data_IF_411368362219
#
_entry.id   IF_411368362219
#
_cell.length_a   1.000
_cell.length_b   1.000
_cell.length_c   1.000
_cell.angle_alpha   90.00
_cell.angle_beta   90.00
_cell.angle_gamma   90.00
#
_symmetry.space_group_name_H-M   'P 1'
#
loop_
_entity.id
_entity.type
_entity.pdbx_description
1 polymer ?
#
# COMPACT_ATOMS: atom_id res chain seq x y z
N UNK A 1 -28.69 -5.77 -3.15
CA UNK A 1 -27.89 -4.82 -2.15
C UNK A 1 -26.13 -4.85 -3.33
N UNK A 2 -26.25 -3.74 -3.17
CA UNK A 2 -25.00 -2.85 -3.35
C UNK A 2 -23.94 -3.34 -2.75
N UNK A 3 -22.59 -3.74 -3.20
CA UNK A 3 -21.47 -3.88 -2.33
C UNK A 3 -21.16 -3.13 -1.45
N UNK A 4 -20.95 -1.74 -1.77
CA UNK A 4 -20.88 -0.67 -0.45
C UNK A 4 -22.21 -0.77 0.73
N UNK A 5 -23.64 -1.21 0.43
CA UNK A 5 -24.79 -1.32 1.07
C UNK A 5 -24.39 -2.74 1.64
N UNK A 6 -23.83 -4.18 1.52
CA UNK A 6 -23.72 -5.14 2.34
C UNK A 6 -22.52 -4.81 3.13
N UNK A 7 -21.12 -3.90 2.73
CA UNK A 7 -20.49 -3.40 3.96
C UNK A 7 -20.75 -2.51 4.99
N UNK A 8 -21.75 -1.52 5.05
CA UNK A 8 -22.81 -1.28 5.71
C UNK A 8 -23.13 -2.29 6.94
N UNK A 9 -23.68 -3.33 6.28
CA UNK A 9 -25.00 -4.33 6.84
C UNK A 9 -23.51 -5.07 7.92
N UNK A 10 -22.44 -5.27 7.39
CA UNK A 10 -21.35 -5.72 7.92
C UNK A 10 -20.65 -4.94 9.22
N UNK A 11 -20.78 -3.90 8.34
CA UNK A 11 -20.22 -2.69 9.48
C UNK A 11 -21.13 -2.43 10.89
N UNK A 12 -22.67 -2.36 10.17
CA UNK A 12 -23.69 -2.46 11.70
C UNK A 12 -23.49 -3.58 12.20
N UNK A 13 -23.41 -4.72 12.20
CA UNK A 13 -23.28 -6.17 12.59
C UNK A 13 -22.22 -6.28 13.74
N UNK A 14 -20.55 -6.08 13.14
CA UNK A 14 -19.33 -5.86 13.17
C UNK A 14 -19.61 -4.73 14.92
N UNK A 15 -19.82 -3.76 14.46
CA UNK A 15 -19.97 -2.76 15.20
C UNK A 15 -20.84 -2.85 16.91
N UNK A 16 -22.04 -3.63 16.77
CA UNK A 16 -23.23 -4.42 17.22
C UNK A 16 -22.59 -5.24 18.71
N UNK A 17 -21.68 -6.09 17.35
CA UNK A 17 -21.09 -7.47 18.25
C UNK A 17 -20.18 -6.74 19.22
N UNK A 18 -18.59 -5.88 17.93
CA UNK A 18 -18.27 -4.97 19.07
C UNK A 18 -18.27 -4.46 20.42
N UNK A 19 -19.75 -3.71 20.84
CA UNK A 19 -20.01 -3.28 21.57
C UNK A 19 -20.60 -4.33 22.54
N UNK A 20 -21.18 -4.92 22.50
CA UNK A 20 -21.26 -6.38 23.10
C UNK A 20 -20.39 -6.91 23.52
N UNK A 21 -18.92 -7.44 23.32
CA UNK A 21 -17.53 -7.55 23.80
C UNK A 21 -17.29 -6.78 24.60
N UNK A 22 -16.92 -4.84 24.21
CA UNK A 22 -16.74 -4.18 25.55
C UNK A 22 -17.66 -4.53 26.76
N UNK A 23 -18.98 -4.61 26.62
CA UNK A 23 -19.81 -5.21 27.88
C UNK A 23 -19.30 -6.50 28.45
N UNK A 24 -18.97 -7.28 27.75
CA UNK A 24 -19.00 -8.91 28.61
C UNK A 24 -17.34 -9.05 28.79
N UNK A 25 -16.45 -8.62 27.91
CA UNK A 25 -14.81 -9.13 27.76
C UNK A 25 -13.91 -8.30 27.81
N UNK A 26 -13.45 -8.05 29.42
CA UNK A 26 -12.92 -6.86 29.79
C UNK A 26 -11.77 -6.58 29.37
N UNK A 27 -10.83 -7.52 28.55
CA UNK A 27 -9.54 -7.71 27.45
C UNK A 27 -10.07 -6.86 26.41
N UNK A 28 -11.46 -6.76 26.03
CA UNK A 28 -11.43 -6.14 25.05
C UNK A 28 -11.72 -4.36 24.80
N UNK A 29 -12.37 -4.19 26.07
CA UNK A 29 -12.79 -3.08 26.67
C UNK A 29 -11.18 -2.12 27.10
N UNK A 30 -10.48 -2.86 27.63
CA UNK A 30 -8.97 -2.56 27.66
C UNK A 30 -8.13 -2.15 27.24
N UNK A 31 -8.04 -3.49 25.75
CA UNK A 31 -7.09 -3.16 24.53
C UNK A 31 -7.67 -1.88 23.40
N UNK A 32 -8.92 -1.97 23.86
CA UNK A 32 -9.59 -1.07 22.59
C UNK A 32 -10.19 0.23 22.82
N UNK A 33 -10.43 0.08 24.10
CA UNK A 33 -10.86 1.80 24.92
C UNK A 33 -10.09 2.17 25.75
N UNK A 34 -8.69 1.37 26.62
CA UNK A 34 -8.55 1.37 27.29
C UNK A 34 -9.06 2.00 28.93
N UNK A 35 -8.70 3.50 29.40
CA UNK A 35 -9.63 3.56 30.77
C UNK A 35 -10.25 4.92 29.76
N UNK A 36 -10.79 4.93 28.79
CA UNK A 36 -12.50 5.87 28.52
C UNK A 36 -13.39 5.63 29.16
N UNK A 37 -14.26 6.53 29.30
CA UNK A 37 -15.74 5.67 29.86
C UNK A 37 -16.33 5.14 28.66
N UNK A 38 -16.77 3.77 28.80
CA UNK A 38 -17.35 2.92 27.35
C UNK A 38 -18.92 3.41 27.45
N UNK A 39 -19.40 3.64 28.50
CA UNK A 39 -20.62 4.45 28.25
C UNK A 39 -21.17 5.78 27.95
N UNK A 40 -19.89 6.88 27.88
CA UNK A 40 -19.64 8.13 27.33
C UNK A 40 -19.60 7.64 25.99
N UNK A 41 -19.00 7.23 25.42
CA UNK A 41 -18.12 6.36 24.15
C UNK A 41 -19.40 5.51 23.20
N UNK A 42 -20.34 4.81 23.83
CA UNK A 42 -21.49 4.08 23.59
C UNK A 42 -22.52 5.07 23.24
N UNK A 43 -23.27 6.10 24.11
CA UNK A 43 -24.04 7.09 23.77
C UNK A 43 -23.94 7.90 22.76
N UNK A 44 -22.91 8.38 21.97
CA UNK A 44 -22.28 8.72 20.63
C UNK A 44 -22.37 7.89 19.49
N UNK A 45 -21.75 6.46 19.95
CA UNK A 45 -21.36 5.05 18.74
C UNK A 45 -22.24 4.73 18.38
N UNK A 46 -22.89 4.08 19.46
CA UNK A 46 -24.07 3.35 18.81
C UNK A 46 -25.17 3.94 17.80
N UNK A 47 -25.23 5.26 18.55
CA UNK A 47 -26.36 5.93 17.11
C UNK A 47 -25.41 6.15 16.01
N UNK A 48 -24.42 6.47 15.92
CA UNK A 48 -23.51 7.41 14.76
C UNK A 48 -22.77 6.34 13.73
N UNK A 49 -22.28 5.55 14.53
CA UNK A 49 -21.98 4.11 13.88
C UNK A 49 -22.46 2.43 13.79
N UNK A 50 -23.49 2.51 14.55
CA UNK A 50 -24.12 0.97 14.50
C UNK A 50 -25.12 1.43 14.18
N UNK A 51 -26.45 2.13 14.56
CA UNK A 51 -27.62 2.44 13.65
C UNK A 51 -27.35 3.04 12.18
N UNK A 52 -26.47 4.13 12.20
CA UNK A 52 -26.12 5.23 10.79
C UNK A 52 -25.64 3.89 9.86
N UNK A 53 -25.23 3.04 10.30
CA UNK A 53 -24.57 1.44 9.32
C UNK A 53 -25.94 1.10 8.92
N UNK A 54 -26.48 0.41 9.72
CA UNK A 54 -28.07 0.03 9.81
C UNK A 54 -28.84 0.42 8.80
N UNK A 55 -29.00 2.08 8.52
CA UNK A 55 -29.69 2.64 8.18
C UNK A 55 -29.17 2.74 6.56
N UNK A 56 -28.23 2.87 6.55
CA UNK A 56 -26.81 2.87 4.83
C UNK A 56 -26.77 1.72 4.60
N UNK A 57 -26.98 0.96 5.45
CA UNK A 57 -27.63 -0.78 4.67
C UNK A 57 -28.79 -0.95 3.80
N UNK A 58 -29.86 0.24 4.69
CA UNK A 58 -31.30 -0.14 4.44
C UNK A 58 -30.96 0.64 3.13
N UNK A 59 -30.36 1.27 2.81
CA UNK A 59 -30.12 2.50 1.76
C UNK A 59 -30.41 3.85 2.11
N UNK A 60 -30.15 4.37 3.28
CA UNK A 60 -30.25 5.71 3.73
C UNK A 60 -28.87 6.43 3.26
N UNK A 61 -28.74 7.05 2.03
CA UNK A 61 -27.42 7.74 1.44
C UNK A 61 -26.52 9.14 2.97
N UNK A 62 -27.90 9.48 3.09
CA UNK A 62 -27.80 10.85 4.12
C UNK A 62 -26.60 9.44 5.58
N UNK A 63 -27.30 8.64 6.05
CA UNK A 63 -26.76 7.93 7.31
C UNK A 63 -25.16 7.29 6.55
N UNK A 64 -25.15 6.59 5.36
CA UNK A 64 -23.76 6.77 5.11
C UNK A 64 -22.79 7.57 4.95
N UNK A 65 -23.02 8.61 4.80
CA UNK A 65 -22.08 9.86 4.96
C UNK A 65 -21.90 10.18 6.50
N UNK A 66 -23.04 10.05 7.36
CA UNK A 66 -22.90 9.91 8.87
C UNK A 66 -21.99 9.42 9.67
N UNK A 67 -22.35 7.89 9.18
CA UNK A 67 -21.80 6.62 9.61
C UNK A 67 -20.18 6.85 9.21
N UNK A 68 -19.90 6.97 8.06
CA UNK A 68 -18.35 7.26 7.29
C UNK A 68 -17.53 8.48 8.01
N UNK A 69 -18.36 9.31 8.34
CA UNK A 69 -17.51 10.85 8.79
C UNK A 69 -17.29 10.93 10.55
N UNK A 70 -18.50 9.73 10.86
CA UNK A 70 -18.07 9.46 12.50
C UNK A 70 -16.67 8.63 12.65
N UNK A 71 -16.49 7.72 12.09
CA UNK A 71 -15.51 6.45 12.24
C UNK A 71 -14.76 7.16 11.20
N UNK A 72 -14.23 8.19 11.13
CA UNK A 72 -13.19 8.74 10.81
C UNK A 72 -12.79 9.77 11.86
N UNK A 73 -13.42 10.72 12.56
CA UNK A 73 -14.03 11.38 13.76
C UNK A 73 -13.01 10.48 14.81
N UNK A 74 -13.87 9.21 15.03
CA UNK A 74 -13.55 8.19 16.07
C UNK A 74 -12.19 7.81 15.88
N UNK A 75 -11.93 6.88 14.82
CA UNK A 75 -10.17 6.87 14.64
C UNK A 75 -9.56 7.92 15.10
N UNK A 76 -9.74 9.27 14.52
CA UNK A 76 -8.68 10.40 15.00
C UNK A 76 -8.52 10.60 16.32
N UNK A 77 -9.78 10.52 17.07
CA UNK A 77 -9.95 10.92 18.55
C UNK A 77 -9.48 9.69 19.13
N UNK A 78 -9.30 8.03 18.70
CA UNK A 78 -8.68 7.38 19.38
C UNK A 78 -7.19 7.27 19.35
N UNK A 79 -6.59 7.54 17.90
CA UNK A 79 -5.34 7.89 17.28
C UNK A 79 -4.43 8.89 18.80
N UNK A 80 -5.55 10.07 18.34
CA UNK A 80 -4.73 11.06 19.67
C UNK A 80 -4.83 10.63 20.82
N UNK A 81 -5.59 10.58 21.60
CA UNK A 81 -5.95 9.45 22.79
C UNK A 81 -4.47 7.82 22.81
N UNK A 82 -4.36 7.53 22.13
CA UNK A 82 -3.54 6.29 22.07
C UNK A 82 -1.73 6.63 22.18
N UNK A 83 -1.62 8.26 21.50
CA UNK A 83 -0.94 8.89 21.12
C UNK A 83 -0.56 9.75 22.57
N UNK A 84 -1.27 9.86 23.55
CA UNK A 84 -1.04 10.54 24.50
C UNK A 84 -0.97 9.90 25.97
N UNK A 85 -1.63 8.68 25.98
CA UNK A 85 -2.11 8.05 26.92
C UNK A 85 -1.19 6.68 27.21
N UNK A 86 -1.39 6.08 25.96
CA UNK A 86 -0.87 4.76 25.40
C UNK A 86 -1.40 3.45 25.42
N UNK A 87 -2.95 3.89 25.80
CA UNK A 87 -3.65 2.54 25.64
C UNK A 87 -4.40 3.01 24.66
N UNK A 88 -5.47 1.98 24.13
CA UNK A 88 -6.39 1.40 22.95
C UNK A 88 -6.12 1.60 21.98
N UNK A 89 -4.54 1.18 21.64
CA UNK A 89 -3.82 1.22 20.25
C UNK A 89 -4.85 -0.34 19.18
N UNK A 90 -5.31 -1.02 19.85
CA UNK A 90 -6.16 -2.10 19.50
C UNK A 90 -7.52 -1.30 18.49
N UNK A 91 -7.88 -0.28 19.60
CA UNK A 91 -9.15 0.12 18.65
C UNK A 91 -8.50 1.53 17.97
N UNK A 92 -7.59 1.72 17.32
CA UNK A 92 -6.97 2.77 16.76
C UNK A 92 -6.68 2.04 15.51
N UNK A 93 -6.49 0.49 15.34
CA UNK A 93 -5.98 -0.03 14.33
C UNK A 93 -7.55 -0.75 13.39
N UNK A 94 -8.55 -1.23 14.82
CA UNK A 94 -10.25 -1.53 14.27
C UNK A 94 -10.41 -0.90 13.67
N UNK A 95 -10.42 0.94 14.18
CA UNK A 95 -11.27 2.38 13.26
C UNK A 95 -10.39 2.52 12.20
N UNK A 96 -8.96 2.19 12.05
CA UNK A 96 -8.38 2.30 11.19
C UNK A 96 -8.95 1.56 9.86
N UNK A 97 -9.23 0.53 10.07
CA UNK A 97 -9.51 -0.88 8.69
C UNK A 97 -11.42 -0.81 8.46
N UNK A 98 -12.41 0.13 9.37
CA UNK A 98 -13.42 0.29 9.74
C UNK A 98 -13.31 1.71 8.61
N UNK A 99 -12.86 2.59 8.95
CA UNK A 99 -12.62 4.22 7.92
C UNK A 99 -12.46 3.58 6.86
N UNK A 100 -11.06 2.88 6.43
CA UNK A 100 -11.08 2.33 4.78
C UNK A 100 -11.72 1.98 4.54
N UNK A 101 -12.29 0.61 5.19
CA UNK A 101 -13.76 0.08 4.18
C UNK A 101 -15.39 1.42 4.16
N UNK A 102 -15.34 2.21 5.13
CA UNK A 102 -16.21 2.77 5.46
C UNK A 102 -16.31 4.11 4.01
N UNK A 103 -15.04 4.61 3.97
CA UNK A 103 -14.74 5.37 2.74
C UNK A 103 -15.09 5.01 1.16
N UNK A 104 -14.69 3.44 1.07
CA UNK A 104 -14.87 2.50 0.05
C UNK A 104 -15.99 2.49 -0.41
N UNK A 105 -16.73 1.87 0.48
CA UNK A 105 -18.14 1.89 0.44
C UNK A 105 -18.90 3.11 0.65
N UNK A 106 -18.76 4.29 1.16
CA UNK A 106 -19.51 5.51 0.65
C UNK A 106 -19.09 5.73 -0.60
N UNK A 107 -18.04 5.68 -1.27
CA UNK A 107 -17.52 5.86 -2.58
C UNK A 107 -18.35 5.12 -3.87
N UNK A 108 -18.80 3.40 -3.28
CA UNK A 108 -19.45 2.76 -3.95
C UNK A 108 -20.80 3.54 -4.04
N UNK A 109 -21.93 3.49 -2.56
CA UNK A 109 -23.23 4.39 -2.76
C UNK A 109 -23.48 5.11 -3.12
N UNK A 110 -22.33 6.02 -3.25
CA UNK A 110 -22.34 8.15 -3.85
C UNK A 110 -21.98 7.60 -5.56
N UNK A 111 -21.00 7.14 -5.80
CA UNK A 111 -20.41 7.69 -7.20
C UNK A 111 -20.76 6.03 -8.06
N UNK A 112 -21.15 4.60 -7.42
CA UNK A 112 -21.71 3.88 -8.21
C UNK A 112 -19.81 2.80 -8.29
N UNK A 113 -18.71 3.31 -8.41
CA UNK A 113 -17.49 2.75 -8.43
C UNK A 113 -16.35 3.64 -7.58
N UNK A 114 -15.28 3.30 -7.47
CA UNK A 114 -14.38 3.49 -6.50
C UNK A 114 -13.62 4.51 -7.38
N UNK A 115 -13.44 5.67 -6.98
CA UNK A 115 -12.69 6.90 -7.52
C UNK A 115 -11.35 6.44 -7.85
N UNK A 116 -10.78 4.81 -8.23
CA UNK A 116 -9.44 5.00 -8.07
C UNK A 116 -8.32 5.99 -9.22
N UNK A 117 -9.00 6.87 -10.36
CA UNK A 117 -8.17 7.95 -10.79
C UNK A 117 -7.94 9.17 -9.99
N UNK A 118 -8.99 9.06 -8.43
CA UNK A 118 -7.87 9.84 -7.27
C UNK A 118 -6.48 9.70 -6.87
N UNK A 119 -6.01 8.12 -7.11
CA UNK A 119 -4.79 8.06 -7.00
C UNK A 119 -3.70 8.52 -7.58
N UNK A 120 -4.30 8.77 -9.03
CA UNK A 120 -3.44 9.24 -10.04
C UNK A 120 -3.58 10.18 -10.17
N UNK A 121 -4.16 10.97 -9.50
CA UNK A 121 -4.33 12.02 -9.81
C UNK A 121 -3.64 12.97 -8.68
N UNK A 122 -2.95 13.84 -8.89
CA UNK A 122 -2.31 15.37 -7.74
C UNK A 122 -0.79 14.89 -8.12
N UNK A 123 0.04 14.80 -7.01
CA UNK A 123 1.51 14.79 -7.34
C UNK A 123 2.38 13.65 -7.75
N UNK A 124 1.69 12.42 -7.84
CA UNK A 124 2.19 11.35 -8.66
C UNK A 124 1.41 11.15 -9.88
N UNK A 125 0.83 12.58 -10.99
CA UNK A 125 0.56 12.31 -12.63
C UNK A 125 1.88 12.29 -13.08
N UNK A 126 1.38 11.46 -14.03
CA UNK A 126 2.32 11.60 -15.05
C UNK A 126 2.49 12.98 -15.88
N UNK A 127 3.74 13.24 -15.37
CA UNK A 127 4.10 14.54 -16.56
C UNK A 127 5.31 14.61 -17.37
N UNK A 128 5.31 14.32 -18.83
CA UNK A 128 6.08 14.67 -19.24
C UNK A 128 7.58 15.34 -19.30
N UNK A 129 8.86 14.96 -19.36
CA UNK A 129 9.73 15.83 -19.49
C UNK A 129 9.73 17.32 -20.39
N UNK A 130 10.02 18.22 -19.49
CA UNK A 130 10.66 19.33 -20.76
C UNK A 130 11.72 19.22 -21.52
N UNK A 131 11.45 19.38 -22.45
CA UNK A 131 12.09 18.85 -23.83
C UNK A 131 13.46 20.36 -23.96
N UNK A 132 13.16 21.02 -23.17
CA UNK A 132 14.02 22.16 -23.77
C UNK A 132 14.78 22.38 -22.25
N UNK A 133 14.69 21.51 -21.47
CA UNK A 133 15.59 21.49 -19.99
C UNK A 133 17.17 21.46 -20.43
N UNK A 134 18.27 21.70 -19.50
CA UNK A 134 18.96 20.91 -19.84
C UNK A 134 19.67 19.90 -18.90
N UNK A 135 20.08 18.82 -19.75
CA UNK A 135 20.37 17.38 -18.99
C UNK A 135 20.85 17.20 -17.53
N UNK A 136 21.22 18.19 -16.82
CA UNK A 136 21.84 17.97 -15.90
C UNK A 136 21.12 18.24 -14.62
N UNK A 137 20.30 19.08 -15.20
CA UNK A 137 18.68 19.61 -14.65
C UNK A 137 17.98 17.93 -14.70
N UNK A 138 17.30 17.69 -15.70
CA UNK A 138 17.14 16.29 -15.98
C UNK A 138 17.42 14.69 -14.41
N UNK A 139 18.53 15.04 -15.09
CA UNK A 139 19.15 13.99 -13.73
C UNK A 139 19.37 14.59 -12.15
N UNK A 140 19.42 15.47 -12.25
CA UNK A 140 19.63 16.14 -10.74
C UNK A 140 17.48 15.97 -9.92
N UNK A 141 16.99 16.51 -10.96
CA UNK A 141 15.46 16.66 -10.83
C UNK A 141 15.47 14.74 -10.51
N UNK A 142 15.69 13.71 -11.30
CA UNK A 142 15.47 12.29 -11.05
C UNK A 142 15.92 11.85 -10.09
N UNK A 143 17.34 12.09 -9.62
CA UNK A 143 17.56 11.44 -8.56
C UNK A 143 17.73 12.36 -7.26
N UNK A 144 16.96 13.79 -7.18
CA UNK A 144 15.98 14.27 -6.04
C UNK A 144 15.02 13.45 -5.93
N UNK A 145 13.98 13.29 -6.90
CA UNK A 145 12.57 12.64 -7.05
C UNK A 145 13.26 11.12 -6.48
N UNK A 146 13.81 10.62 -6.66
CA UNK A 146 13.94 8.99 -6.21
C UNK A 146 14.39 8.94 -4.70
N UNK A 147 15.45 9.79 -4.20
CA UNK A 147 15.48 10.01 -3.16
C UNK A 147 14.97 10.73 -1.86
N UNK A 148 13.66 11.48 -2.45
CA UNK A 148 12.60 12.21 -1.86
C UNK A 148 11.71 10.73 -2.04
N UNK A 149 11.72 9.57 -2.87
CA UNK A 149 10.47 9.12 -2.59
C UNK A 149 10.66 7.97 -2.24
N UNK A 150 11.66 7.61 -2.03
CA UNK A 150 12.02 5.74 -1.52
C UNK A 150 12.46 6.11 0.46
N UNK A 151 13.47 7.43 0.36
CA UNK A 151 13.78 8.16 1.78
C UNK A 151 11.92 8.86 2.11
N UNK A 152 11.20 9.01 2.05
CA UNK A 152 9.90 9.14 2.33
C UNK A 152 9.25 7.36 2.64
N UNK A 153 8.87 6.69 1.51
CA UNK A 153 8.20 5.38 1.76
C UNK A 153 8.90 4.14 2.62
N UNK A 154 10.82 4.41 2.81
CA UNK A 154 11.48 3.04 3.26
C UNK A 154 11.86 4.19 5.00
N UNK A 155 11.76 5.43 4.60
CA UNK A 155 12.56 5.70 5.80
C UNK A 155 11.32 6.76 6.72
N UNK A 156 10.92 7.73 6.06
CA UNK A 156 9.81 8.63 7.12
C UNK A 156 7.97 7.86 6.90
N UNK A 157 8.10 7.07 6.47
CA UNK A 157 6.85 6.38 7.06
C UNK A 157 6.94 5.25 7.47
N UNK A 158 7.76 4.17 7.71
CA UNK A 158 8.02 3.10 8.40
C UNK A 158 8.57 3.28 9.78
N UNK A 159 9.17 4.84 10.16
CA UNK A 159 9.44 5.36 11.05
C UNK A 159 8.29 5.78 12.39
N UNK A 160 7.54 6.66 11.56
CA UNK A 160 6.33 6.75 12.23
C UNK A 160 5.07 5.87 12.36
N UNK A 161 4.97 5.04 11.34
CA UNK A 161 4.39 3.78 11.62
C UNK A 161 5.25 3.09 12.61
N UNK A 162 6.48 2.85 12.99
CA UNK A 162 7.34 2.26 14.37
C UNK A 162 7.24 3.02 15.55
N UNK A 163 6.96 4.26 14.91
CA UNK A 163 6.93 5.23 16.16
C UNK A 163 5.64 4.87 16.94
N UNK A 164 4.44 4.79 15.53
CA UNK A 164 3.24 4.36 16.65
C UNK A 164 3.04 3.08 16.71
N UNK A 165 3.61 2.07 16.58
CA UNK A 165 3.48 0.75 17.00
C UNK A 165 3.64 1.00 18.41
N UNK A 166 4.75 0.95 19.00
CA UNK A 166 5.37 1.33 20.30
C UNK A 166 4.47 2.54 21.10
N UNK A 167 4.04 3.39 20.40
CA UNK A 167 3.22 4.35 21.68
C UNK A 167 2.13 3.91 22.05
N UNK A 168 1.27 3.09 20.83
CA UNK A 168 -0.28 2.80 21.03
C UNK A 168 -0.06 1.23 21.78
N UNK A 169 1.34 0.32 22.19
CA UNK A 169 1.41 -0.60 22.77
C UNK A 169 0.97 -2.08 22.22
N UNK A 170 1.13 -1.85 20.60
CA UNK A 170 1.19 -2.60 19.75
C UNK A 170 2.66 -3.67 19.57
N UNK A 171 3.56 -2.81 19.73
CA UNK A 171 4.60 -3.63 19.60
C UNK A 171 5.16 -5.25 20.44
N UNK A 172 5.46 -5.73 19.86
CA UNK A 172 5.51 -7.18 20.53
C UNK A 172 6.90 -7.28 21.07
N UNK A 173 7.21 -7.78 22.48
CA UNK A 173 8.32 -8.01 23.43
C UNK A 173 8.69 -9.56 23.07
N UNK A 174 9.59 -9.56 21.85
CA UNK A 174 10.36 -10.93 21.46
C UNK A 174 11.24 -10.77 22.08
N UNK A 175 11.66 -12.02 22.52
CA UNK A 175 13.46 -12.57 23.00
C UNK A 175 14.37 -11.90 22.40
N UNK A 176 15.37 -11.75 22.36
CA UNK A 176 16.24 -10.70 22.18
C UNK A 176 16.83 -11.58 20.84
N UNK A 177 17.35 -13.16 21.08
CA UNK A 177 17.70 -13.52 19.77
C UNK A 177 16.52 -13.59 18.28
N UNK A 178 15.47 -13.64 18.80
CA UNK A 178 14.05 -13.61 17.60
C UNK A 178 14.43 -12.19 17.06
N UNK A 179 14.70 -10.83 17.63
CA UNK A 179 15.16 -9.81 17.09
C UNK A 179 16.16 -9.73 16.63
N UNK A 180 17.65 -10.20 16.80
CA UNK A 180 19.10 -10.32 16.33
C UNK A 180 18.36 -10.84 14.96
N UNK A 181 17.70 -12.33 14.84
CA UNK A 181 17.39 -12.66 13.39
C UNK A 181 16.61 -12.33 12.71
N UNK A 182 15.45 -11.42 12.98
CA UNK A 182 14.96 -10.66 12.46
C UNK A 182 15.47 -9.59 11.64
N UNK A 183 16.53 -8.79 12.57
CA UNK A 183 17.23 -7.34 11.54
C UNK A 183 18.69 -8.30 11.01
N UNK A 184 18.84 -9.50 11.11
CA UNK A 184 19.78 -9.76 10.06
C UNK A 184 19.14 -10.05 9.13
N UNK A 185 17.96 -11.32 9.07
CA UNK A 185 17.22 -11.86 7.81
C UNK A 185 16.89 -9.89 7.17
N UNK A 186 16.51 -9.00 7.73
CA UNK A 186 16.13 -7.46 7.39
C UNK A 186 17.22 -7.07 6.59
N UNK A 187 18.47 -7.13 7.25
CA UNK A 187 20.07 -6.47 5.72
C UNK A 187 19.64 -7.56 4.60
N UNK A 188 19.81 -8.75 4.90
CA UNK A 188 20.23 -9.44 4.21
C UNK A 188 19.18 -9.20 2.91
N UNK A 189 17.50 -9.24 3.13
CA UNK A 189 16.95 -8.87 2.01
C UNK A 189 16.59 -7.80 1.50
N UNK A 190 16.70 -6.85 2.75
CA UNK A 190 17.32 -5.49 1.74
C UNK A 190 18.37 -5.13 0.91
N UNK A 191 19.28 -5.93 0.89
CA UNK A 191 20.49 -5.43 0.38
C UNK A 191 20.40 -6.37 -1.21
N UNK A 192 19.54 -7.75 -0.90
CA UNK A 192 19.19 -8.56 -2.43
C UNK A 192 18.13 -7.88 -3.04
N UNK A 193 16.52 -6.82 -2.40
CA UNK A 193 16.24 -6.57 -2.75
C UNK A 193 16.73 -5.49 -3.76
N UNK A 194 17.36 -4.62 -2.62
CA UNK A 194 18.43 -2.93 -3.40
C UNK A 194 18.86 -3.79 -4.86
N UNK A 195 20.25 -5.15 -4.74
CA UNK A 195 20.62 -5.46 -5.77
C UNK A 195 19.45 -5.52 -6.95
N UNK A 196 18.59 -6.60 -6.70
CA UNK A 196 17.39 -6.37 -7.49
C UNK A 196 16.89 -5.17 -7.99
N UNK A 197 16.40 -3.83 -7.75
CA UNK A 197 16.37 -2.63 -7.80
C UNK A 197 17.38 -2.03 -8.66
N UNK A 198 18.50 -1.77 -8.34
CA UNK A 198 19.58 -1.46 -9.44
C UNK A 198 20.03 -2.14 -10.55
N UNK A 199 19.54 -3.16 -10.61
CA UNK A 199 19.33 -4.11 -11.72
C UNK A 199 18.50 -4.00 -12.76
N UNK A 200 17.56 -3.88 -12.21
CA UNK A 200 16.33 -3.42 -13.02
C UNK A 200 16.17 -2.21 -13.31
N UNK A 201 16.49 -1.18 -12.66
CA UNK A 201 16.93 0.64 -12.87
C UNK A 201 18.14 0.22 -14.20
N UNK A 202 19.21 -0.03 -13.97
CA UNK A 202 20.32 -0.18 -14.96
C UNK A 202 19.46 -0.85 -16.05
N UNK A 203 19.09 -2.20 -16.13
CA UNK A 203 18.73 -2.73 -17.46
C UNK A 203 17.90 -1.53 -18.38
N UNK A 204 16.53 -0.70 -17.23
CA UNK A 204 16.25 0.05 -17.94
C UNK A 204 16.66 1.30 -18.35
N UNK A 205 17.38 1.94 -17.66
CA UNK A 205 18.52 3.09 -18.81
C UNK A 205 18.94 2.52 -19.93
N UNK A 206 19.85 1.43 -19.36
CA UNK A 206 20.84 0.83 -20.85
C UNK A 206 19.90 0.13 -21.52
N UNK A 207 19.24 -0.47 -21.65
CA UNK A 207 18.21 -1.67 -22.92
C UNK A 207 16.80 -0.46 -23.16
N UNK A 208 16.52 0.31 -22.52
CA UNK A 208 15.17 0.94 -23.09
C UNK A 208 14.96 2.36 -23.38
N UNK A 209 16.46 2.97 -23.41
CA UNK A 209 16.51 4.04 -23.80
C UNK A 209 15.58 5.70 -22.75
N UNK A 210 15.46 4.93 -21.73
CA UNK A 210 14.32 6.31 -20.71
C UNK A 210 14.79 5.92 -19.11
N UNK A 211 14.67 6.18 -18.51
CA UNK A 211 14.51 5.99 -17.03
C UNK A 211 13.82 5.31 -16.10
N UNK A 212 13.84 4.93 -14.94
CA UNK A 212 12.92 4.23 -14.04
C UNK A 212 11.87 5.14 -13.23
N UNK A 213 11.45 6.05 -13.69
CA UNK A 213 10.84 7.14 -13.61
C UNK A 213 9.27 7.20 -14.33
N UNK A 214 8.57 7.71 -13.48
CA UNK A 214 7.05 8.27 -14.76
C UNK A 214 7.58 9.50 -15.46
N UNK A 215 8.60 9.93 -14.90
CA UNK A 215 8.94 11.58 -15.77
C UNK A 215 9.48 10.82 -16.99
N UNK A 216 10.10 9.93 -17.47
CA UNK A 216 10.46 9.85 -18.87
C UNK A 216 10.37 8.17 -18.86
N UNK A 217 9.11 8.16 -19.16
CA UNK A 217 9.11 6.48 -19.24
C UNK A 217 9.71 6.12 -20.54
N UNK A 218 10.42 4.60 -20.84
CA UNK A 218 10.91 3.82 -21.77
C UNK A 218 10.02 4.20 -22.85
N UNK A 219 11.04 4.12 -23.79
CA UNK A 219 10.88 4.47 -25.47
C UNK A 219 10.43 3.10 -26.27
N UNK A 220 11.16 1.85 -25.39
CA UNK A 220 11.27 0.48 -26.12
C UNK A 220 10.79 -0.64 -24.75
N UNK A 221 9.87 -1.24 -25.24
CA UNK A 221 9.78 -2.42 -24.21
C UNK A 221 11.06 -3.15 -23.57
N UNK A 222 11.11 -2.87 -22.76
CA UNK A 222 12.46 -3.66 -21.70
C UNK A 222 12.19 -5.09 -20.82
N UNK A 223 13.00 -6.43 -21.94
CA UNK A 223 13.20 -7.76 -21.78
C UNK A 223 14.31 -8.49 -21.39
N UNK A 224 14.94 -7.56 -20.55
CA UNK A 224 16.40 -8.01 -20.43
C UNK A 224 16.73 -7.76 -19.23
N UNK A 225 17.99 -8.25 -18.29
CA UNK A 225 18.02 -7.95 -17.34
C UNK A 225 16.93 -9.01 -16.41
N UNK A 226 16.86 -8.21 -14.87
CA UNK A 226 15.65 -8.85 -14.22
C UNK A 226 14.47 -9.03 -14.93
N UNK A 227 14.06 -8.24 -15.99
CA UNK A 227 12.58 -8.14 -16.51
C UNK A 227 12.57 -9.70 -17.07
N UNK A 228 13.51 -10.21 -17.49
CA UNK A 228 13.50 -11.68 -18.02
C UNK A 228 13.00 -12.98 -17.05
N UNK A 229 12.87 -12.52 -16.60
CA UNK A 229 12.73 -13.69 -14.95
C UNK A 229 11.45 -13.09 -14.22
N UNK A 230 10.93 -11.99 -14.28
CA UNK A 230 9.69 -11.02 -13.82
C UNK A 230 9.30 -10.21 -14.62
N UNK A 231 8.06 -9.80 -15.01
CA UNK A 231 7.78 -8.55 -15.32
C UNK A 231 7.59 -7.24 -15.00
N UNK A 232 7.57 -7.24 -13.54
CA UNK A 232 7.83 -5.78 -12.82
C UNK A 232 9.16 -6.14 -11.89
N UNK A 233 10.24 -6.19 -12.03
CA UNK A 233 11.20 -6.33 -11.03
C UNK A 233 11.61 -5.15 -9.88
N UNK A 234 11.42 -4.07 -10.12
CA UNK A 234 11.27 -2.86 -9.22
C UNK A 234 10.21 -2.73 -8.24
N UNK A 235 8.83 -3.28 -8.66
CA UNK A 235 7.68 -2.89 -8.16
C UNK A 235 8.21 -4.54 -6.51
N UNK A 236 8.83 -5.36 -7.27
CA UNK A 236 8.90 -6.95 -6.35
C UNK A 236 10.12 -6.25 -5.72
N UNK A 237 11.11 -5.10 -5.89
CA UNK A 237 12.26 -4.88 -5.14
C UNK A 237 11.82 -3.47 -4.08
N UNK A 238 10.47 -3.09 -4.50
CA UNK A 238 10.60 -1.90 -3.72
C UNK A 238 9.60 -2.51 -2.36
N UNK A 239 8.38 -3.23 -2.85
CA UNK A 239 7.32 -4.10 -1.91
C UNK A 239 8.26 -4.94 -0.82
N UNK A 240 9.56 -5.59 -1.32
CA UNK A 240 10.66 -6.36 -0.68
C UNK A 240 11.67 -5.91 0.59
N UNK A 241 11.98 -4.43 -0.47
CA UNK A 241 12.64 -3.88 0.32
C UNK A 241 12.02 -2.95 1.97
N UNK A 242 10.38 -2.61 1.67
CA UNK A 242 9.28 -2.53 2.54
C UNK A 242 8.82 -3.55 3.71
N UNK A 243 9.20 -4.73 3.26
CA UNK A 243 9.36 -5.56 4.41
C UNK A 243 10.00 -6.15 4.87
N UNK A 244 11.54 -5.82 4.31
CA UNK A 244 12.65 -6.18 5.00
C UNK A 244 13.08 -4.89 6.00
N UNK A 245 12.63 -3.10 6.20
CA UNK A 245 12.66 -2.53 6.97
C UNK A 245 11.66 -2.69 7.83
N UNK A 246 10.40 -3.62 7.96
CA UNK A 246 10.03 -4.01 8.98
C UNK A 246 10.46 -4.69 9.66
N UNK A 247 11.23 -5.73 9.28
CA UNK A 247 12.10 -6.76 9.44
C UNK A 247 13.13 -6.36 10.69
N UNK A 248 13.76 -5.18 9.75
CA UNK A 248 14.89 -4.49 10.40
C UNK A 248 14.20 -3.57 11.77
N UNK A 249 13.09 -2.94 11.46
CA UNK A 249 12.86 -2.23 12.95
C UNK A 249 11.76 -3.15 13.96
N UNK A 250 11.50 -4.54 13.61
CA UNK A 250 11.27 -5.52 14.28
C UNK A 250 9.42 -5.25 14.52
N UNK A 251 9.02 -4.52 13.36
CA UNK A 251 7.46 -3.58 13.03
C UNK A 251 6.45 -4.56 12.42
N UNK A 252 5.71 -5.43 13.01
CA UNK A 252 4.84 -5.89 12.38
C UNK A 252 3.56 -4.98 11.93
N UNK A 253 3.61 -4.13 12.19
CA UNK A 253 2.82 -2.77 11.11
C UNK A 253 3.70 -2.20 10.31
N UNK A 254 4.93 -2.27 9.92
CA UNK A 254 5.76 -1.80 8.94
C UNK A 254 5.52 -2.59 7.81
N UNK A 255 5.64 -4.38 8.32
CA UNK A 255 5.34 -5.38 6.96
C UNK A 255 3.86 -5.50 6.70
N UNK A 256 2.50 -4.95 7.45
CA UNK A 256 1.62 -5.20 7.30
C UNK A 256 1.31 -3.58 6.39
N UNK A 257 2.15 -2.49 6.09
CA UNK A 257 1.77 -1.18 5.52
C UNK A 257 2.66 -1.78 4.23
N UNK A 258 3.51 -2.88 4.25
CA UNK A 258 4.42 -2.91 2.82
C UNK A 258 3.62 -3.77 2.07
N UNK A 259 3.15 -4.84 2.98
CA UNK A 259 2.40 -5.74 2.09
C UNK A 259 0.98 -5.12 1.65
N UNK A 260 -0.16 -4.11 2.37
CA UNK A 260 -0.86 -3.72 1.59
C UNK A 260 -0.81 -2.74 0.66
N UNK A 261 0.48 -1.97 0.85
CA UNK A 261 1.03 -1.01 -0.34
C UNK A 261 0.92 -1.90 -1.61
N UNK A 262 1.89 -3.42 -1.63
CA UNK A 262 1.78 -4.35 -2.46
C UNK A 262 0.34 -4.78 -3.09
N UNK A 263 -1.10 -5.06 -2.47
CA UNK A 263 -2.27 -5.42 -2.30
C UNK A 263 -2.68 -3.83 -3.85
N UNK A 264 -2.57 -2.39 -2.67
CA UNK A 264 -3.09 -1.03 -3.76
C UNK A 264 -2.09 -1.07 -4.81
N UNK A 265 -1.26 -1.56 -5.16
CA UNK A 265 0.05 -1.05 -6.29
C UNK A 265 -0.48 -2.42 -7.51
N UNK A 266 -0.54 -3.78 -6.77
CA UNK A 266 -1.35 -4.88 -7.59
C UNK A 266 -2.62 -4.85 -8.38
N UNK A 267 -3.66 -3.88 -7.75
CA UNK A 267 -5.01 -3.92 -7.93
C UNK A 267 -5.27 -2.17 -8.85
N UNK A 268 -4.45 -1.49 -8.46
CA UNK A 268 -4.24 -0.40 -9.21
C UNK A 268 -3.51 0.35 -10.06
N UNK A 269 -2.09 -0.18 -9.58
CA UNK A 269 -1.19 0.95 -10.36
C UNK A 269 -0.71 -0.31 -11.57
N UNK A 270 -0.76 -1.83 -11.23
CA UNK A 270 -0.66 -2.66 -12.10
C UNK A 270 -1.49 -2.61 -13.40
N UNK A 271 -2.85 -2.38 -13.07
CA UNK A 271 -3.51 -2.65 -14.21
C UNK A 271 -3.25 -1.33 -15.10
N UNK A 272 -3.16 -0.14 -14.73
CA UNK A 272 -2.94 0.83 -15.16
C UNK A 272 -1.50 0.49 -16.08
N UNK A 273 -0.59 0.64 -15.59
CA UNK A 273 0.90 0.57 -16.34
C UNK A 273 0.50 -0.36 -17.67
N UNK A 274 -0.18 -2.03 -17.16
CA UNK A 274 0.09 -3.03 -18.46
C UNK A 274 -1.14 -2.51 -19.57
N UNK A 275 -2.37 -1.84 -18.94
CA UNK A 275 -3.01 -0.87 -20.38
C UNK A 275 -2.08 -0.12 -20.87
N UNK A 276 -1.08 0.57 -20.17
CA UNK A 276 -0.30 1.73 -21.04
C UNK A 276 0.38 0.69 -21.96
N UNK A 277 1.11 -0.08 -21.46
CA UNK A 277 2.08 -0.93 -22.18
C UNK A 277 1.47 -1.92 -23.41
N UNK A 278 0.08 -2.28 -23.51
CA UNK A 278 -0.46 -2.79 -23.92
C UNK A 278 -1.03 -2.04 -25.91
N UNK A 279 -1.59 -0.77 -25.31
CA UNK A 279 -1.67 0.73 -26.14
C UNK A 279 -0.26 1.07 -26.86
N UNK A 280 0.73 1.30 -26.19
CA UNK A 280 1.88 1.40 -26.44
C UNK A 280 2.92 0.63 -27.51
N UNK A 281 2.73 -0.78 -27.29
CA UNK A 281 3.66 -1.99 -27.36
C UNK A 281 2.82 -2.62 -28.23
N UNK A 282 1.49 -3.57 -27.66
CA UNK A 282 0.59 -4.03 -28.99
C UNK A 282 1.37 -5.53 -28.62
N UNK A 283 1.13 -6.28 -29.57
CA UNK A 283 1.16 -7.71 -29.63
C UNK A 283 2.99 -8.26 -29.16
N UNK A 284 3.65 -7.36 -29.08
CA UNK A 284 4.70 -7.79 -28.70
C UNK A 284 5.00 -7.76 -26.78
N UNK A 285 4.16 -6.49 -26.10
CA UNK A 285 3.83 -6.77 -25.02
C UNK A 285 3.23 -8.00 -24.60
N UNK A 286 2.32 -8.65 -25.37
CA UNK A 286 0.97 -9.79 -25.12
C UNK A 286 2.08 -10.88 -25.71
N UNK A 287 2.89 -11.34 -26.07
CA UNK A 287 4.17 -11.91 -25.95
C UNK A 287 4.90 -12.05 -25.10
N UNK A 288 5.31 -11.00 -24.62
CA UNK A 288 5.71 -10.87 -23.39
C UNK A 288 5.22 -11.19 -21.86
N UNK A 289 3.81 -11.05 -21.62
CA UNK A 289 2.94 -11.13 -20.94
C UNK A 289 2.54 -12.73 -20.67
N UNK A 290 2.76 -12.99 -21.43
CA UNK A 290 2.27 -14.70 -22.08
C UNK A 290 3.50 -15.57 -21.41
N UNK A 291 4.48 -15.20 -21.90
CA UNK A 291 5.68 -15.57 -21.65
C UNK A 291 6.61 -15.21 -19.90
N UNK A 292 6.36 -14.20 -19.13
CA UNK A 292 7.13 -13.39 -18.13
C UNK A 292 6.07 -13.43 -16.67
N UNK A 293 5.68 -13.81 -15.77
CA UNK A 293 4.58 -13.99 -14.95
C UNK A 293 5.20 -12.52 -14.05
N UNK A 294 3.88 -11.63 -13.52
CA UNK A 294 4.39 -10.22 -13.11
C UNK A 294 4.89 -10.30 -11.50
N UNK A 295 4.98 -11.41 -10.95
CA UNK A 295 5.26 -11.61 -9.37
C UNK A 295 6.14 -12.47 -9.02
N UNK A 296 5.85 -13.82 -10.07
CA UNK A 296 6.94 -15.27 -9.52
C UNK A 296 8.06 -15.45 -10.32
N UNK A 297 8.97 -15.58 -10.19
CA UNK A 297 10.17 -15.09 -11.08
C UNK A 297 9.87 -16.66 -11.93
N UNK A 298 10.08 -16.58 -13.41
CA UNK A 298 9.97 -17.91 -13.47
C UNK A 298 11.49 -18.31 -13.74
N UNK A 299 11.21 -20.27 -13.71
CA UNK A 299 12.83 -20.52 -14.11
C UNK A 299 12.34 -22.17 -15.04
N UNK A 300 13.05 -22.56 -15.99
CA UNK A 300 14.08 -21.97 -16.24
C UNK A 300 13.55 -20.48 -17.07
N UNK A 301 15.00 -19.58 -17.43
CA UNK A 301 14.36 -18.00 -17.98
C UNK A 301 14.27 -18.51 -19.30
N UNK A 302 13.34 -18.17 -19.91
CA UNK A 302 13.20 -17.50 -21.29
C UNK A 302 14.61 -17.55 -21.89
N UNK A 303 15.18 -18.06 -23.00
CA UNK A 303 16.55 -17.61 -23.52
C UNK A 303 15.72 -16.76 -24.57
N UNK A 304 14.44 -16.46 -25.57
CA UNK A 304 13.78 -15.34 -26.03
C UNK A 304 13.10 -14.92 -25.52
N UNK A 305 12.31 -13.94 -25.61
CA UNK A 305 11.04 -13.09 -25.66
C UNK A 305 10.85 -12.48 -26.41
N UNK A 306 9.72 -12.94 -27.22
CA UNK A 306 9.40 -12.31 -28.58
C UNK A 306 10.42 -12.87 -29.67
N UNK A 307 10.67 -12.07 -30.82
CA UNK A 307 11.10 -11.84 -32.13
C UNK A 307 12.77 -11.19 -31.84
N UNK A 308 12.95 -10.67 -30.43
CA UNK A 308 14.46 -10.24 -30.07
C UNK A 308 15.68 -10.95 -29.86
N UNK A 309 16.48 -11.46 -30.29
CA UNK A 309 17.51 -12.44 -29.94
C UNK A 309 18.48 -11.34 -28.54
N UNK A 310 18.62 -11.97 -27.63
CA UNK A 310 19.28 -11.53 -25.82
C UNK A 310 20.65 -10.55 -26.85
N UNK A 311 21.39 -11.62 -27.56
CA UNK A 311 22.65 -10.77 -28.43
C UNK A 311 22.57 -10.24 -29.70
N UNK A 312 22.69 -8.97 -29.63
CA UNK A 312 23.03 -7.90 -30.57
C UNK A 312 24.38 -7.18 -29.79
N UNK A 313 25.00 -7.58 -29.02
CA UNK A 313 26.64 -7.22 -29.42
C UNK A 313 27.12 -7.76 -31.03
N UNK A 314 26.40 -6.79 -31.94
CA UNK A 314 27.20 -6.54 -33.04
C UNK A 314 28.31 -5.07 -32.85
N UNK A 315 29.28 -4.70 -32.85
CA UNK A 315 30.37 -4.14 -32.99
C UNK A 315 30.16 -2.80 -33.08
#
# INVERSE_FOLDING_TARGET
>A
MSWGRRYYALQAVGGAAWWIAVATLPWVRTTTLGSLDPVLVAVLDVPLFVVASALAAAGVRAAAVVTTGWTAVVLCALAVWATATGEAGWGVLIMLAATIGSVLALGLVLLGRIPTEWVTSGPLRIRTADADAPRSRHVAATVLQIVVFWGLFLGVFPLVIAFAEHRWGLHPDPPVPLVSASTVLGVVVLLLASALGIASAAAMSTKGGGTPLPSATANRLVVAGPYRSVRNPMALAGITQGVAVGLLLSSWLVVVYAVAGSVVWNCIVRPLEEADLDERFGDDFRRYAEQVRCWVPRWPIPARVGSVPLTSSRR
#
